data_IF_609682766399
#
_entry.id   IF_609682766399
#
_cell.length_a   1.000
_cell.length_b   1.000
_cell.length_c   1.000
_cell.angle_alpha   90.00
_cell.angle_beta   90.00
_cell.angle_gamma   90.00
#
_symmetry.space_group_name_H-M   'P 1'
#
loop_
_entity.id
_entity.type
_entity.pdbx_description
1 polymer ?
#
# COMPACT_ATOMS: atom_id res chain seq x y z
N UNK A 1 8.06 11.16 10.34
CA UNK A 1 9.28 10.09 9.71
C UNK A 1 8.48 9.23 8.90
N UNK A 2 8.98 8.79 7.70
CA UNK A 2 8.45 8.04 6.87
C UNK A 2 9.21 6.74 6.63
N UNK A 3 8.17 5.53 6.47
CA UNK A 3 8.86 4.26 6.37
C UNK A 3 9.00 3.87 4.63
N UNK A 4 9.37 2.89 4.57
CA UNK A 4 9.47 2.76 3.10
C UNK A 4 8.65 1.35 2.80
N UNK A 5 8.30 1.18 2.27
CA UNK A 5 6.88 0.06 1.72
C UNK A 5 7.00 -1.21 2.39
N UNK A 6 8.21 -1.75 2.00
CA UNK A 6 8.18 -3.17 2.51
C UNK A 6 8.47 -3.06 4.40
N UNK A 7 8.94 -2.02 5.05
CA UNK A 7 8.84 -1.57 6.37
C UNK A 7 7.37 -1.94 6.77
N UNK A 8 6.47 -0.98 6.12
CA UNK A 8 5.60 -1.26 6.10
C UNK A 8 4.44 -2.36 6.02
N UNK A 9 4.81 -2.95 5.04
CA UNK A 9 3.91 -4.22 4.85
C UNK A 9 4.62 -5.40 6.05
N UNK A 10 6.06 -5.27 6.50
CA UNK A 10 5.96 -5.91 7.30
C UNK A 10 5.32 -5.45 8.48
N UNK A 11 5.20 -4.45 9.13
CA UNK A 11 4.11 -3.95 10.33
C UNK A 11 2.87 -4.35 10.19
N UNK A 12 2.44 -4.72 8.57
CA UNK A 12 0.70 -4.62 8.52
C UNK A 12 0.45 -6.18 8.59
N UNK A 13 1.87 -7.39 8.42
CA UNK A 13 1.74 -8.86 8.89
C UNK A 13 1.86 -8.75 10.05
N UNK A 14 2.59 -7.71 11.11
CA UNK A 14 2.36 -8.10 12.48
C UNK A 14 0.89 -7.87 12.89
N UNK A 15 0.50 -6.78 12.29
CA UNK A 15 -1.63 -6.79 12.69
C UNK A 15 -2.18 -7.63 12.12
N UNK A 16 -1.92 -8.73 11.26
CA UNK A 16 -2.72 -9.46 10.40
C UNK A 16 -3.28 -8.77 8.94
N UNK A 17 -2.86 -7.82 8.29
CA UNK A 17 -3.33 -6.94 7.48
C UNK A 17 -2.79 -7.88 5.98
N UNK A 18 -3.33 -8.71 5.44
CA UNK A 18 -2.67 -9.26 4.25
C UNK A 18 -1.90 -8.52 3.45
N UNK A 19 -1.01 -8.56 2.81
CA UNK A 19 0.21 -7.92 2.19
C UNK A 19 0.94 -9.05 1.02
N UNK A 20 1.36 -8.56 -0.19
CA UNK A 20 1.60 -10.28 -1.32
C UNK A 20 2.85 -10.30 -0.67
N UNK A 21 3.55 -11.85 -0.41
CA UNK A 21 4.93 -12.12 -0.07
C UNK A 21 6.04 -11.02 -1.19
N UNK A 22 7.13 -10.91 -0.10
CA UNK A 22 7.93 -9.80 -0.80
C UNK A 22 9.11 -10.05 -0.16
N UNK A 23 10.15 -9.29 -0.62
CA UNK A 23 11.39 -9.61 -0.23
C UNK A 23 12.56 -8.48 -0.50
N UNK A 24 12.67 -7.87 -0.41
CA UNK A 24 13.81 -6.69 -0.09
C UNK A 24 15.52 -6.45 -0.78
N UNK A 25 15.43 -6.31 -2.03
CA UNK A 25 17.22 -6.71 -2.29
C UNK A 25 17.90 -5.21 -2.64
N UNK A 26 19.43 -5.47 -2.33
CA UNK A 26 20.24 -4.42 -2.46
C UNK A 26 21.34 -4.70 -3.10
N UNK A 27 21.02 -5.72 -3.78
CA UNK A 27 21.98 -6.15 -5.35
C UNK A 27 20.93 -7.07 -6.16
N UNK A 28 21.61 -7.30 -7.31
CA UNK A 28 20.99 -8.12 -8.48
C UNK A 28 21.14 -9.53 -8.06
N UNK A 29 21.55 -9.98 -6.72
CA UNK A 29 22.15 -11.60 -6.68
C UNK A 29 21.17 -11.31 -5.57
N UNK A 30 20.85 -10.57 -4.74
CA UNK A 30 20.13 -10.89 -3.33
C UNK A 30 18.57 -10.65 -4.37
N UNK A 31 18.13 -10.35 -5.28
CA UNK A 31 16.97 -10.15 -6.23
C UNK A 31 16.55 -11.54 -6.46
N UNK A 32 17.99 -12.05 -7.17
CA UNK A 32 17.43 -13.33 -7.99
C UNK A 32 17.63 -14.65 -6.68
N UNK A 33 18.27 -14.34 -5.45
CA UNK A 33 17.81 -15.16 -4.18
C UNK A 33 16.47 -15.24 -3.47
N UNK A 34 16.08 -13.57 -3.66
CA UNK A 34 14.46 -13.36 -3.43
C UNK A 34 13.36 -13.72 -4.46
N UNK A 35 14.04 -14.12 -5.61
CA UNK A 35 12.95 -14.56 -6.76
C UNK A 35 12.49 -16.08 -6.94
N UNK A 36 13.45 -16.47 -6.46
CA UNK A 36 13.36 -17.90 -6.31
C UNK A 36 12.94 -18.35 -5.40
N UNK A 37 13.49 -17.40 -3.44
CA UNK A 37 12.11 -18.52 -2.56
C UNK A 37 11.26 -18.11 -2.58
N UNK A 38 10.60 -16.70 -3.49
CA UNK A 38 8.84 -16.46 -4.07
C UNK A 38 8.40 -17.06 -5.28
N UNK A 39 9.34 -18.10 -5.79
CA UNK A 39 8.56 -18.52 -6.74
C UNK A 39 8.17 -18.19 -7.95
N UNK A 40 7.60 -18.96 -9.00
CA UNK A 40 6.73 -18.76 -10.15
C UNK A 40 7.70 -18.00 -11.49
N UNK A 41 7.16 -17.24 -12.36
CA UNK A 41 7.43 -16.99 -13.62
C UNK A 41 7.83 -15.29 -13.56
N UNK A 42 7.22 -14.78 -12.58
CA UNK A 42 7.17 -13.37 -13.10
C UNK A 42 6.96 -12.54 -11.45
N UNK A 43 7.61 -11.28 -11.53
CA UNK A 43 7.79 -10.24 -10.05
C UNK A 43 7.44 -8.88 -10.42
N UNK A 44 6.89 -8.52 -9.44
CA UNK A 44 7.29 -7.05 -9.66
C UNK A 44 8.49 -6.54 -8.90
N UNK A 45 8.78 -5.60 -9.73
CA UNK A 45 10.10 -5.14 -9.04
C UNK A 45 9.75 -3.46 -8.56
N UNK A 46 9.81 -2.69 -7.39
CA UNK A 46 9.62 -1.99 -6.52
C UNK A 46 10.21 -1.24 -6.60
N UNK A 47 11.24 -0.08 -6.26
CA UNK A 47 12.24 0.83 -5.99
C UNK A 47 11.70 1.11 -4.84
N UNK A 48 12.73 1.50 -3.55
CA UNK A 48 12.25 1.67 -2.37
C UNK A 48 12.62 3.45 -1.73
N UNK A 49 11.68 4.01 -1.93
CA UNK A 49 11.89 5.65 -2.10
C UNK A 49 10.81 5.90 -1.10
N UNK A 50 10.57 7.13 -0.23
CA UNK A 50 9.71 7.86 0.15
C UNK A 50 9.59 9.15 -0.33
N UNK A 51 8.67 8.35 -1.56
CA UNK A 51 7.94 9.53 -2.39
C UNK A 51 7.06 8.51 -3.73
N UNK A 52 5.73 9.18 -3.27
CA UNK A 52 4.59 8.49 -4.17
C UNK A 52 4.96 8.81 -6.21
N UNK A 53 4.05 7.80 -6.50
CA UNK A 53 3.77 8.23 -8.14
C UNK A 53 5.38 7.13 -8.93
N UNK A 54 5.64 6.06 -8.24
CA UNK A 54 6.74 5.73 -8.37
C UNK A 54 6.59 5.07 -9.88
N UNK A 55 5.47 4.31 -10.17
CA UNK A 55 4.83 3.55 -10.97
C UNK A 55 5.00 4.27 -12.52
N UNK A 56 4.17 5.70 -12.31
CA UNK A 56 4.22 7.09 -13.38
C UNK A 56 5.87 7.30 -13.70
N UNK A 57 6.75 6.76 -12.93
CA UNK A 57 8.23 6.60 -12.74
C UNK A 57 9.24 6.17 -13.45
N UNK A 58 8.63 4.94 -13.93
CA UNK A 58 9.07 3.48 -13.87
C UNK A 58 9.93 3.11 -13.03
N UNK A 59 9.64 3.33 -11.88
CA UNK A 59 10.00 2.55 -10.27
C UNK A 59 9.50 1.22 -10.02
N UNK A 60 8.15 1.12 -10.77
CA UNK A 60 7.87 -0.10 -10.71
C UNK A 60 7.58 -0.92 -11.81
N UNK A 61 7.79 -2.43 -11.92
CA UNK A 61 7.59 -2.88 -13.35
C UNK A 61 7.46 -4.33 -12.77
N UNK A 62 6.52 -4.90 -13.97
CA UNK A 62 6.65 -7.05 -14.16
C UNK A 62 7.50 -7.03 -14.75
N UNK A 63 8.03 -8.17 -14.25
CA UNK A 63 9.36 -8.62 -15.05
C UNK A 63 8.82 -10.01 -15.13
N UNK A 64 9.63 -10.92 -16.42
CA UNK A 64 9.42 -11.99 -16.68
C UNK A 64 10.82 -12.88 -16.94
N UNK A 65 10.67 -13.77 -16.09
CA UNK A 65 11.81 -14.42 -15.85
C UNK A 65 13.14 -14.02 -15.09
N UNK A 66 14.35 -14.40 -15.19
CA UNK A 66 15.80 -13.66 -14.52
C UNK A 66 16.09 -12.78 -14.77
N UNK A 67 16.35 -13.34 -16.23
CA UNK A 67 17.04 -11.91 -17.14
C UNK A 67 16.63 -10.50 -17.13
N UNK A 68 15.08 -10.62 -17.56
CA UNK A 68 14.06 -9.28 -17.06
C UNK A 68 14.45 -9.04 -15.34
N UNK A 69 13.90 -9.38 -14.59
CA UNK A 69 14.68 -9.15 -13.05
C UNK A 69 15.80 -8.78 -13.16
N UNK A 70 16.53 -9.46 -13.69
CA UNK A 70 17.98 -8.74 -12.89
C UNK A 70 18.44 -7.26 -14.39
N UNK A 71 18.09 -7.38 -15.20
CA UNK A 71 18.00 -5.76 -15.80
C UNK A 71 16.85 -4.66 -14.87
N UNK A 72 15.85 -5.15 -14.75
CA UNK A 72 15.18 -4.11 -13.71
C UNK A 72 15.60 -3.50 -12.86
N UNK A 73 16.19 -4.53 -11.79
CA UNK A 73 17.20 -4.47 -10.78
C UNK A 73 18.80 -3.26 -10.92
N UNK A 74 19.04 -3.95 -12.39
CA UNK A 74 20.66 -3.23 -12.59
C UNK A 74 20.07 -1.75 -13.06
N UNK A 75 18.76 -1.27 -13.61
CA UNK A 75 18.10 -0.15 -13.59
C UNK A 75 18.20 0.90 -12.68
N UNK A 76 17.53 0.22 -11.66
CA UNK A 76 16.47 0.56 -10.42
C UNK A 76 18.16 1.10 -9.35
N UNK A 77 18.32 0.05 -9.45
CA UNK A 77 19.52 0.44 -8.20
C UNK A 77 20.23 1.11 -8.42
N UNK A 78 20.92 2.30 -7.20
CA UNK A 78 21.88 3.45 -7.12
C UNK A 78 22.32 4.31 -8.63
N UNK A 79 20.57 4.01 -8.42
CA UNK A 79 19.91 5.09 -9.74
C UNK A 79 19.51 6.32 -8.64
N UNK A 80 18.88 7.12 -9.28
CA UNK A 80 17.75 8.40 -8.36
C UNK A 80 16.78 8.13 -9.49
N UNK A 81 15.54 8.39 -8.42
CA UNK A 81 14.15 7.91 -8.87
C UNK A 81 13.58 9.35 -8.81
N UNK A 82 13.38 10.05 -9.96
CA UNK A 82 12.36 11.04 -9.78
C UNK A 82 10.97 11.16 -10.20
N UNK A 83 10.09 11.20 -8.90
CA UNK A 83 8.79 11.17 -9.50
C UNK A 83 7.79 12.53 -8.95
N UNK A 84 6.39 12.91 -9.55
CA UNK A 84 6.10 13.84 -8.85
C UNK A 84 5.84 14.69 -7.44
N UNK A 85 6.33 13.56 -6.45
CA UNK A 85 6.37 14.41 -5.24
C UNK A 85 7.72 13.86 -4.62
N UNK A 86 8.83 13.65 -6.02
CA UNK A 86 10.40 13.49 -5.26
C UNK A 86 11.11 15.26 -5.34
N UNK A 87 10.55 15.92 -6.11
CA UNK A 87 11.62 17.27 -6.70
C UNK A 87 11.93 16.53 -7.90
N UNK A 88 12.94 17.83 -8.31
CA UNK A 88 13.72 17.13 -9.61
C UNK A 88 15.03 16.62 -8.91
N UNK A 89 15.33 16.81 -8.27
CA UNK A 89 16.90 15.90 -7.46
C UNK A 89 16.31 14.35 -7.42
N UNK A 90 15.28 13.78 -7.76
CA UNK A 90 14.93 12.34 -7.18
C UNK A 90 15.06 11.73 -5.88
N UNK A 91 14.97 10.69 -5.76
CA UNK A 91 15.54 10.18 -4.23
C UNK A 91 16.48 8.71 -4.81
N UNK A 92 17.53 8.28 -3.90
CA UNK A 92 18.63 7.22 -3.95
C UNK A 92 17.78 6.18 -3.86
N UNK A 93 17.95 5.27 -4.89
CA UNK A 93 17.26 3.41 -5.17
C UNK A 93 18.30 3.05 -4.27
N UNK A 94 18.35 2.43 -3.07
CA UNK A 94 19.59 1.71 -2.66
C UNK A 94 19.08 0.15 -1.89
N UNK A 95 17.54 0.70 -2.71
CA UNK A 95 16.56 -0.91 -2.07
C UNK A 95 15.74 -1.21 -3.05
N UNK A 96 15.63 -2.95 -3.84
CA UNK A 96 14.32 -2.52 -4.16
C UNK A 96 13.64 -3.74 -3.84
N UNK A 97 12.16 -3.76 -3.85
CA UNK A 97 11.28 -4.96 -2.79
C UNK A 97 10.78 -5.72 -4.60
N UNK A 98 11.22 -7.16 -4.65
CA UNK A 98 10.67 -8.48 -5.45
C UNK A 98 9.47 -8.81 -4.66
N UNK A 99 8.30 -8.54 -5.16
CA UNK A 99 7.12 -9.15 -4.89
C UNK A 99 6.17 -10.09 -6.06
N UNK A 100 5.27 -11.44 -5.20
CA UNK A 100 4.43 -12.04 -6.21
C UNK A 100 3.53 -10.72 -7.00
N UNK A 101 3.06 -11.04 -8.06
CA UNK A 101 2.12 -10.71 -8.67
C UNK A 101 0.65 -11.02 -8.33
N UNK A 102 0.06 -10.31 -8.38
CA UNK A 102 -1.47 -10.57 -7.95
C UNK A 102 -2.72 -10.02 -9.20
N UNK A 103 -3.67 -10.66 -9.06
CA UNK A 103 -4.67 -10.42 -10.38
C UNK A 103 -5.42 -9.23 -9.54
N UNK A 104 -5.28 -8.38 -9.91
CA UNK A 104 -6.21 -6.87 -9.58
C UNK A 104 -7.58 -6.82 -10.33
N UNK A 105 -8.43 -7.44 -9.48
CA UNK A 105 -10.05 -7.06 -9.93
C UNK A 105 -10.46 -5.52 -9.69
N UNK A 106 -10.04 -5.26 -8.33
CA UNK A 106 -10.15 -3.74 -7.92
C UNK A 106 -9.32 -3.17 -7.35
N UNK A 107 -9.29 -1.59 -7.27
CA UNK A 107 -8.52 -0.98 -6.39
C UNK A 107 -9.10 0.01 -5.95
N UNK A 108 -8.98 0.04 -4.63
CA UNK A 108 -9.79 0.70 -3.52
C UNK A 108 -8.86 1.74 -3.18
N UNK A 109 -8.81 2.67 -2.26
CA UNK A 109 -8.46 3.68 -1.55
C UNK A 109 -8.77 3.32 0.35
N UNK A 110 -8.20 2.85 0.78
CA UNK A 110 -8.14 3.08 2.19
C UNK A 110 -6.97 3.68 3.02
N UNK A 111 -7.51 4.94 4.08
CA UNK A 111 -6.66 5.38 4.74
C UNK A 111 -7.18 5.96 6.41
N UNK A 112 -5.74 6.22 7.13
CA UNK A 112 -6.18 6.68 8.53
C UNK A 112 -5.69 7.16 8.80
N UNK A 113 -6.11 8.96 9.97
CA UNK A 113 -5.28 9.30 10.32
C UNK A 113 -6.21 10.46 11.24
N UNK A 114 -5.29 11.32 11.68
CA UNK A 114 -5.96 12.13 13.12
C UNK A 114 -6.30 13.32 12.65
N UNK A 115 -7.78 13.74 13.07
CA UNK A 115 -8.65 14.73 12.50
C UNK A 115 -8.23 15.83 13.27
N UNK A 116 -8.07 17.13 13.02
CA UNK A 116 -7.68 18.08 14.09
C UNK A 116 -8.83 18.53 14.77
N UNK A 117 -9.63 18.58 14.21
CA UNK A 117 -10.90 19.32 13.89
C UNK A 117 -12.19 18.63 15.21
N UNK A 118 -11.84 17.02 14.55
CA UNK A 118 -12.75 16.07 15.71
C UNK A 118 -11.69 15.74 16.82
N UNK A 119 -10.47 15.69 16.81
CA UNK A 119 -9.65 15.03 17.97
C UNK A 119 -9.69 13.71 18.05
N UNK A 120 -9.92 13.10 16.78
CA UNK A 120 -9.96 11.73 15.98
C UNK A 120 -9.60 11.04 15.13
N UNK A 121 -8.97 9.89 15.49
CA UNK A 121 -8.46 9.11 13.91
C UNK A 121 -9.89 9.00 13.24
N UNK A 122 -9.73 8.81 12.09
CA UNK A 122 -10.74 9.18 10.93
C UNK A 122 -10.12 8.42 10.16
N UNK A 123 -10.68 7.02 9.53
CA UNK A 123 -10.85 6.39 8.66
C UNK A 123 -11.61 6.63 7.44
N UNK A 124 -11.01 7.03 6.16
CA UNK A 124 -11.74 7.27 5.20
C UNK A 124 -11.49 5.58 4.01
N UNK A 125 -12.37 5.64 3.32
CA UNK A 125 -12.10 5.02 2.19
C UNK A 125 -13.03 5.16 0.60
N UNK A 126 -12.81 4.98 -0.17
CA UNK A 126 -13.05 5.71 -1.82
C UNK A 126 -13.10 4.20 -2.46
N UNK A 127 -13.83 4.22 -3.21
CA UNK A 127 -13.77 3.16 -4.74
C UNK A 127 -12.76 3.87 -6.03
N UNK A 128 -12.50 5.06 -5.27
CA UNK A 128 -11.17 5.67 -6.40
C UNK A 128 -9.71 4.84 -6.03
N UNK A 129 -9.16 3.92 -6.34
CA UNK A 129 -8.09 3.28 -5.73
C UNK A 129 -7.23 3.76 -6.62
N UNK A 130 -5.89 3.40 -6.59
CA UNK A 130 -5.02 3.99 -7.73
C UNK A 130 -4.59 5.83 -8.17
N UNK A 131 -5.77 6.10 -7.57
CA UNK A 131 -5.51 7.69 -7.91
C UNK A 131 -5.03 8.69 -6.42
N UNK A 132 -4.94 9.92 -6.91
CA UNK A 132 -4.69 11.26 -6.16
C UNK A 132 -5.91 11.39 -5.26
N UNK A 133 -5.83 10.97 -3.81
CA UNK A 133 -6.98 11.34 -2.88
C UNK A 133 -7.17 12.46 -2.94
N UNK A 134 -6.07 13.41 -3.07
CA UNK A 134 -6.56 14.97 -2.37
C UNK A 134 -7.27 15.21 -3.26
N UNK A 135 -6.93 15.13 -4.79
CA UNK A 135 -7.78 15.13 -6.08
C UNK A 135 -9.39 14.92 -5.97
N UNK A 136 -9.41 13.76 -5.43
CA UNK A 136 -10.92 13.00 -5.19
C UNK A 136 -11.63 13.58 -4.08
N UNK A 137 -10.75 14.28 -2.97
CA UNK A 137 -10.99 14.90 -2.25
C UNK A 137 -11.72 16.25 -2.65
N UNK A 138 -11.01 16.87 -3.64
CA UNK A 138 -11.70 18.52 -4.27
C UNK A 138 -11.98 18.26 -5.50
N UNK A 139 -12.70 17.42 -5.81
CA UNK A 139 -13.00 17.12 -7.67
C UNK A 139 -14.35 16.69 -7.17
N UNK A 140 -14.26 15.12 -6.03
CA UNK A 140 -15.56 14.11 -5.94
C UNK A 140 -15.26 13.61 -4.50
N UNK A 141 -15.82 14.96 -3.48
CA UNK A 141 -15.58 14.82 -2.30
C UNK A 141 -17.13 13.67 -1.97
N UNK A 142 -17.82 13.37 -2.52
CA UNK A 142 -19.17 12.22 -2.17
C UNK A 142 -18.69 10.87 -2.28
N UNK A 143 -17.44 10.39 -2.95
CA UNK A 143 -16.67 9.50 -3.08
C UNK A 143 -15.82 9.00 -2.41
N UNK A 144 -15.85 9.83 -1.10
CA UNK A 144 -14.75 9.75 -0.03
C UNK A 144 -15.73 9.40 0.84
N UNK A 145 -15.95 8.19 1.29
CA UNK A 145 -16.79 7.38 3.31
C UNK A 145 -15.96 7.90 4.28
N UNK A 146 -16.08 8.19 5.36
CA UNK A 146 -15.76 8.47 6.44
C UNK A 146 -15.85 7.99 7.68
N UNK A 147 -15.47 7.49 8.82
CA UNK A 147 -15.80 6.85 9.59
C UNK A 147 -14.86 7.56 10.94
N UNK A 148 -15.49 7.84 11.94
CA UNK A 148 -14.98 8.34 13.56
C UNK A 148 -14.31 7.44 14.40
N UNK A 149 -13.14 7.22 14.95
CA UNK A 149 -12.42 6.73 15.97
C UNK A 149 -12.82 6.99 17.37
N UNK A 150 -14.20 6.53 17.84
CA UNK A 150 -14.35 6.56 19.30
C UNK A 150 -13.05 6.02 20.10
N UNK A 151 -12.37 6.94 20.80
CA UNK A 151 -11.12 6.68 21.84
C UNK A 151 -11.80 5.74 22.73
N UNK A 152 -12.77 5.32 23.44
CA UNK A 152 -13.39 4.54 24.35
C UNK A 152 -13.11 2.94 24.24
N UNK A 153 -14.39 3.27 22.80
CA UNK A 153 -15.28 1.97 22.10
C UNK A 153 -13.72 1.54 21.68
N UNK A 154 -13.02 1.68 20.80
CA UNK A 154 -12.85 1.70 18.91
C UNK A 154 -13.03 1.61 18.07
N UNK A 155 -12.88 0.59 16.91
CA UNK A 155 -13.42 0.39 15.85
C UNK A 155 -14.50 -0.40 15.91
N UNK A 156 -15.92 0.08 16.10
CA UNK A 156 -16.56 -0.89 15.89
C UNK A 156 -17.34 -1.95 14.66
N UNK A 157 -18.02 -3.09 14.61
CA UNK A 157 -18.02 -3.53 13.75
C UNK A 157 -19.42 -3.57 12.86
N UNK A 158 -19.87 -2.60 13.00
CA UNK A 158 -20.91 -1.62 12.63
C UNK A 158 -20.39 -0.87 11.39
N UNK A 159 -19.37 0.07 11.87
CA UNK A 159 -18.33 1.11 10.66
C UNK A 159 -17.81 0.36 9.65
N UNK A 160 -16.76 -1.20 10.26
CA UNK A 160 -16.69 -1.59 9.24
C UNK A 160 -17.37 -2.14 8.11
N UNK A 161 -18.84 -2.53 8.52
CA UNK A 161 -19.97 -3.01 7.75
C UNK A 161 -20.31 -1.62 6.86
N UNK A 162 -20.30 -0.53 7.24
CA UNK A 162 -20.60 0.98 6.78
C UNK A 162 -19.79 0.70 5.86
N UNK A 163 -18.25 1.30 6.02
CA UNK A 163 -17.42 0.86 4.75
C UNK A 163 -17.60 0.08 3.44
N UNK A 164 -17.69 -0.83 3.55
CA UNK A 164 -17.58 -2.42 3.31
C UNK A 164 -18.78 -1.98 1.96
N UNK A 165 -19.90 -1.65 2.09
CA UNK A 165 -21.11 -1.55 1.94
C UNK A 165 -20.77 -0.31 0.69
N UNK A 166 -20.16 1.10 1.49
CA UNK A 166 -19.85 1.87 0.81
C UNK A 166 -19.21 1.97 -0.28
N UNK A 167 -18.10 0.66 -0.40
CA UNK A 167 -17.08 0.38 -1.40
C UNK A 167 -17.97 -0.76 -2.50
N UNK A 168 -19.27 -1.22 -2.25
CA UNK A 168 -19.57 -2.50 -2.84
C UNK A 168 -18.97 -3.85 -2.55
N UNK A 169 -18.56 -3.88 -1.40
CA UNK A 169 -18.36 -4.63 -1.04
C UNK A 169 -19.21 -5.94 -0.36
N UNK A 170 -19.72 -7.00 -0.85
CA UNK A 170 -20.64 -7.92 -0.34
C UNK A 170 -20.21 -8.98 0.19
N UNK A 171 -18.86 -9.18 -0.41
CA UNK A 171 -18.29 -10.85 -0.13
C UNK A 171 -17.11 -10.35 0.72
N UNK A 172 -16.81 -9.50 0.77
CA UNK A 172 -15.24 -9.23 1.73
C UNK A 172 -15.60 -8.34 2.98
N UNK A 173 -16.45 -8.26 3.05
CA UNK A 173 -16.76 -7.37 4.44
C UNK A 173 -16.56 -8.36 5.61
N UNK A 174 -16.13 -9.48 5.62
CA UNK A 174 -15.16 -9.92 6.66
C UNK A 174 -13.79 -9.43 7.01
N UNK A 175 -13.36 -9.43 5.56
CA UNK A 175 -11.55 -9.33 5.45
C UNK A 175 -11.41 -7.78 5.63
N UNK A 176 -12.43 -7.09 4.97
CA UNK A 176 -12.17 -5.60 5.39
C UNK A 176 -12.36 -5.16 6.83
N UNK A 177 -13.27 -6.01 7.68
CA UNK A 177 -12.99 -5.68 8.92
C UNK A 177 -12.53 -6.36 9.67
N UNK A 178 -11.27 -7.35 9.20
CA UNK A 178 -10.42 -7.61 9.66
C UNK A 178 -9.16 -6.75 9.43
N UNK A 179 -8.98 -6.09 8.23
CA UNK A 179 -7.82 -5.02 7.95
C UNK A 179 -8.11 -3.74 8.91
N UNK A 180 -9.75 -3.61 8.70
CA UNK A 180 -10.04 -2.09 9.60
C UNK A 180 -9.10 -2.10 10.96
N UNK A 181 -9.74 -3.57 11.59
CA UNK A 181 -9.67 -3.67 13.06
C UNK A 181 -7.91 -3.69 13.16
N UNK A 182 -7.58 -4.43 12.60
CA UNK A 182 -5.38 -4.52 12.39
C UNK A 182 -5.59 -2.78 12.17
N UNK A 183 -5.60 -2.13 11.15
CA UNK A 183 -5.00 -0.67 10.83
C UNK A 183 -5.11 0.01 12.16
N UNK A 184 -6.93 0.17 13.02
CA UNK A 184 -6.99 1.15 13.92
C UNK A 184 -6.15 0.15 14.91
N UNK A 185 -5.31 -0.79 14.96
CA UNK A 185 -4.16 -1.34 16.14
C UNK A 185 -3.48 -0.94 16.02
N UNK A 186 -2.81 -1.19 14.24
CA UNK A 186 -1.47 -0.51 14.22
C UNK A 186 -1.19 0.96 14.63
N UNK A 187 -2.45 1.40 13.80
CA UNK A 187 -2.30 2.82 14.38
C UNK A 187 -2.17 3.74 15.93
N UNK A 188 -2.34 3.28 16.40
CA UNK A 188 -2.54 3.40 17.79
C UNK A 188 -1.21 2.88 18.29
N UNK A 189 -1.38 1.89 18.48
CA UNK A 189 -0.03 0.54 19.19
C UNK A 189 1.92 1.45 18.72
N UNK A 190 1.65 1.97 17.23
CA UNK A 190 2.70 2.85 16.87
C UNK A 190 2.73 4.16 16.68
N UNK A 191 1.56 5.05 17.53
CA UNK A 191 1.73 6.54 17.58
C UNK A 191 2.16 6.94 15.84
N UNK A 192 0.96 6.18 15.31
CA UNK A 192 0.77 6.77 13.78
C UNK A 192 0.47 7.69 13.26
N UNK A 193 0.27 9.19 12.63
CA UNK A 193 0.26 9.89 12.37
C UNK A 193 -0.66 9.99 10.98
N UNK A 194 -0.15 8.63 9.68
CA UNK A 194 -1.33 8.54 8.94
C UNK A 194 -1.00 7.16 8.24
N UNK A 195 -1.95 6.53 7.58
CA UNK A 195 -1.41 5.21 7.06
C UNK A 195 -2.28 4.98 5.94
N UNK A 196 -1.65 4.62 4.71
CA UNK A 196 -2.69 4.50 3.64
C UNK A 196 -2.45 3.09 2.73
N UNK A 197 -3.22 3.00 2.35
CA UNK A 197 -3.15 1.95 1.19
C UNK A 197 -3.63 2.68 0.15
N UNK A 198 -3.25 2.55 -0.92
CA UNK A 198 -3.57 3.12 -2.40
C UNK A 198 -2.66 2.23 -3.54
N UNK A 199 -2.94 1.32 -3.91
CA UNK A 199 -4.00 0.98 -4.20
C UNK A 199 -4.08 -0.84 -2.51
N UNK A 200 -5.70 -0.37 -2.21
CA UNK A 200 -6.40 -1.70 -1.25
C UNK A 200 -6.87 -2.74 -2.33
N UNK A 201 -6.14 -3.95 -2.52
CA UNK A 201 -7.16 -4.22 -3.52
C UNK A 201 -7.66 -5.46 -3.44
N UNK A 202 -8.65 -5.73 -4.50
CA UNK A 202 -9.93 -6.49 -4.29
C UNK A 202 -9.03 -8.09 -5.67
N UNK A 203 -8.42 -9.20 -4.87
CA UNK A 203 -7.90 -9.92 -5.73
C UNK A 203 -9.11 -11.08 -6.08
N UNK A 204 -8.82 -11.42 -7.62
CA UNK A 204 -9.39 -12.60 -7.99
C UNK A 204 -9.55 -13.82 -7.29
N UNK A 205 -8.83 -14.26 -5.54
CA UNK A 205 -9.09 -14.91 -4.92
C UNK A 205 -9.92 -14.29 -3.71
N UNK A 206 -10.58 -12.87 -3.99
CA UNK A 206 -11.87 -12.38 -2.71
C UNK A 206 -10.64 -11.55 -1.93
#
# INVERSE_FOLDING_TARGET
>A
MNLHEYQAKQLFREFGIPVPDGMVAGSVDAALVAARELGGASWMVKAQVHAGGRGKAGGIQRVHGEAELRQAVETLLHGRLVTPQSGPAGQPVDQVLIETPMTIVRELYLGALVNRESERIVVMASEAGGVDIEEVARDHPEQIRTVEINPVTGLMPYQGRQLAFALGLDQQVRELGRILQGLCELFVRNDLSLVEFNPLVVSAAG
#
